data_IF_202929567339
#
_entry.id   IF_202929567339
#
_cell.length_a   1.000
_cell.length_b   1.000
_cell.length_c   1.000
_cell.angle_alpha   90.00
_cell.angle_beta   90.00
_cell.angle_gamma   90.00
#
_symmetry.space_group_name_H-M   'P 1'
#
loop_
_entity.id
_entity.type
_entity.pdbx_description
1 polymer ?
#
# COMPACT_ATOMS: atom_id res chain seq x y z
N UNK A 1 13.75 -4.64 -15.60
CA UNK A 1 13.27 -3.55 -16.65
C UNK A 1 14.08 -2.64 -15.67
N UNK A 2 13.88 -1.15 -16.92
CA UNK A 2 14.53 -0.35 -16.82
C UNK A 2 14.19 1.10 -16.57
N UNK A 3 14.50 1.84 -16.03
CA UNK A 3 13.40 3.23 -15.18
C UNK A 3 12.47 3.32 -14.47
N UNK A 4 12.75 2.34 -13.84
CA UNK A 4 11.66 2.18 -12.50
C UNK A 4 12.56 2.90 -11.22
N UNK A 5 11.86 3.74 -10.79
CA UNK A 5 12.44 4.42 -9.73
C UNK A 5 12.61 4.08 -8.13
N UNK A 6 13.85 3.99 -7.36
CA UNK A 6 13.60 3.26 -6.24
C UNK A 6 14.35 4.72 -5.60
N UNK A 7 13.54 4.50 -4.10
CA UNK A 7 13.74 5.43 -2.98
C UNK A 7 13.97 4.65 -1.62
N UNK A 8 14.54 5.76 -1.09
CA UNK A 8 14.51 5.57 0.53
C UNK A 8 14.01 6.53 1.30
N UNK A 9 12.60 7.31 0.26
CA UNK A 9 12.55 8.56 1.17
C UNK A 9 12.93 9.80 1.09
N UNK A 10 14.17 9.42 1.21
CA UNK A 10 15.28 10.75 0.85
C UNK A 10 15.86 11.19 -0.18
N UNK A 11 16.60 9.70 -0.69
CA UNK A 11 17.25 9.91 -2.08
C UNK A 11 16.54 9.25 -3.12
N UNK A 12 16.83 9.19 -4.56
CA UNK A 12 16.20 8.62 -5.52
C UNK A 12 17.12 7.95 -6.34
N UNK A 13 17.13 6.91 -7.18
CA UNK A 13 17.78 6.28 -7.82
C UNK A 13 16.75 5.83 -9.18
N UNK A 14 17.50 5.19 -10.18
CA UNK A 14 16.57 4.42 -11.72
C UNK A 14 17.08 3.73 -11.94
N UNK A 15 16.71 2.34 -12.21
CA UNK A 15 16.96 1.26 -12.02
C UNK A 15 17.31 1.49 -14.20
N UNK A 16 18.54 0.51 -14.34
CA UNK A 16 19.17 0.30 -15.64
C UNK A 16 18.49 -0.49 -16.81
N UNK A 17 18.25 -0.82 -17.34
CA UNK A 17 18.17 -1.89 -18.87
C UNK A 17 17.84 -3.24 -18.02
N UNK A 18 19.13 -3.45 -17.23
CA UNK A 18 19.19 -5.09 -16.65
C UNK A 18 18.47 -5.52 -15.42
N UNK A 19 17.70 -3.76 -14.93
CA UNK A 19 16.79 -3.74 -13.76
C UNK A 19 17.79 -3.56 -12.37
N UNK A 20 19.15 -2.98 -12.69
CA UNK A 20 19.87 -2.93 -11.76
C UNK A 20 20.11 -1.47 -11.41
N UNK A 21 19.82 -1.53 -9.85
CA UNK A 21 19.59 -0.07 -9.32
C UNK A 21 20.80 0.24 -8.53
N UNK A 22 21.31 1.23 -7.68
CA UNK A 22 22.14 1.55 -7.23
C UNK A 22 21.85 2.78 -6.35
N UNK A 23 21.61 2.66 -4.68
CA UNK A 23 21.20 3.40 -4.14
C UNK A 23 21.66 3.96 -2.80
N UNK A 24 22.39 5.30 -2.56
CA UNK A 24 22.92 5.88 -1.23
C UNK A 24 22.12 6.16 -0.38
N UNK A 25 21.33 5.12 0.56
CA UNK A 25 20.66 5.36 1.16
C UNK A 25 20.73 5.88 2.47
N UNK A 26 20.04 6.78 2.90
CA UNK A 26 19.97 8.15 4.04
C UNK A 26 20.21 7.13 5.56
N UNK A 27 21.01 7.20 6.32
CA UNK A 27 20.64 6.72 7.65
C UNK A 27 19.59 6.62 8.80
N UNK A 28 18.37 7.93 8.14
CA UNK A 28 17.07 7.68 8.31
C UNK A 28 16.05 6.77 7.79
N UNK A 29 16.81 6.02 6.98
CA UNK A 29 15.66 5.67 5.48
C UNK A 29 14.86 4.44 6.68
N UNK A 30 13.90 4.09 6.70
CA UNK A 30 13.07 3.23 7.38
C UNK A 30 12.85 1.97 6.59
N UNK A 31 12.47 1.92 5.12
CA UNK A 31 12.22 1.41 3.55
C UNK A 31 13.44 1.75 2.77
N UNK A 32 13.36 0.77 2.19
CA UNK A 32 13.88 1.06 0.38
C UNK A 32 12.30 0.55 -0.71
N UNK A 33 12.11 1.41 -1.32
CA UNK A 33 10.58 1.37 -1.83
C UNK A 33 10.98 1.75 -3.36
N UNK A 34 9.87 1.16 -4.70
CA UNK A 34 10.02 1.51 -5.77
C UNK A 34 8.61 2.25 -5.99
N UNK A 35 8.63 3.43 -7.20
CA UNK A 35 7.63 3.92 -7.68
C UNK A 35 6.74 2.72 -8.49
N UNK A 36 6.05 1.77 -8.76
CA UNK A 36 5.35 0.81 -9.25
C UNK A 36 4.89 1.49 -10.87
N UNK A 37 5.58 1.02 -11.69
CA UNK A 37 4.86 1.73 -13.02
C UNK A 37 3.69 1.32 -13.45
N UNK A 38 2.79 1.94 -14.08
CA UNK A 38 1.79 1.70 -14.52
C UNK A 38 1.70 0.45 -15.57
N UNK A 39 0.99 -0.34 -15.21
CA UNK A 39 0.63 -1.97 -16.42
C UNK A 39 1.61 -2.66 -15.34
N UNK A 40 2.00 -2.58 -14.38
CA UNK A 40 2.67 -3.76 -13.38
C UNK A 40 2.03 -3.73 -11.94
N UNK A 41 2.29 -4.37 -11.55
CA UNK A 41 2.10 -5.07 -10.13
C UNK A 41 3.10 -5.46 -9.05
N UNK A 42 3.44 -5.16 -7.82
CA UNK A 42 4.10 -5.71 -6.69
C UNK A 42 3.67 -7.16 -6.34
N UNK A 43 3.68 -8.24 -6.08
CA UNK A 43 3.04 -9.10 -5.16
C UNK A 43 2.46 -8.94 -4.15
N UNK A 44 1.30 -9.52 -3.60
CA UNK A 44 0.59 -8.95 -2.78
C UNK A 44 0.91 -10.14 -1.36
N UNK A 45 0.81 -9.16 -0.18
CA UNK A 45 1.05 -10.10 0.81
C UNK A 45 -0.57 -9.35 1.79
N UNK A 46 -1.15 -10.38 1.88
CA UNK A 46 -2.50 -9.92 2.74
C UNK A 46 -3.13 -8.76 2.21
N UNK A 47 -3.59 -8.41 0.47
CA UNK A 47 -3.64 -7.59 -0.06
C UNK A 47 -2.93 -6.06 -0.41
N UNK A 48 -1.85 -6.49 0.48
CA UNK A 48 -0.58 -4.92 0.39
C UNK A 48 0.61 -5.27 -0.45
N UNK A 49 0.49 -4.73 -1.47
CA UNK A 49 1.72 -4.84 -2.69
C UNK A 49 2.90 -4.45 -1.47
N UNK A 50 3.53 -5.32 -2.00
CA UNK A 50 5.39 -5.29 -1.41
C UNK A 50 5.99 -4.83 -2.50
N UNK A 51 5.63 -3.56 -2.49
CA UNK A 51 6.37 -2.47 -3.14
C UNK A 51 7.64 -1.94 -2.45
N UNK A 52 7.68 -2.33 -1.14
CA UNK A 52 8.93 -2.18 -0.44
C UNK A 52 9.76 -2.67 0.63
N UNK A 53 10.35 -3.01 0.89
CA UNK A 53 11.71 -3.89 1.94
C UNK A 53 11.86 -2.92 3.10
N UNK A 54 12.02 -3.67 4.22
CA UNK A 54 12.82 -2.37 5.33
C UNK A 54 14.16 -2.44 5.42
N UNK A 55 14.50 -1.54 5.46
CA UNK A 55 15.60 -0.84 5.05
C UNK A 55 16.59 -1.80 6.48
N UNK A 56 17.54 -2.12 5.89
CA UNK A 56 18.90 -2.89 6.94
C UNK A 56 20.46 -2.23 6.60
N UNK A 57 21.10 -1.55 7.59
CA UNK A 57 22.19 -0.69 7.14
C UNK A 57 23.22 -1.97 6.83
N UNK A 58 23.07 -2.89 6.87
CA UNK A 58 24.02 -4.09 6.80
C UNK A 58 23.41 -4.94 5.10
N UNK A 59 22.30 -4.60 4.97
CA UNK A 59 21.79 -4.80 3.14
C UNK A 59 22.49 -4.66 2.60
N UNK A 60 23.63 -5.15 1.75
CA UNK A 60 24.03 -4.83 0.32
C UNK A 60 22.87 -4.99 -0.87
N UNK A 61 21.91 -5.79 -0.90
CA UNK A 61 21.23 -5.46 -1.98
C UNK A 61 19.51 -5.95 -1.85
N UNK A 62 18.62 -5.39 -2.24
CA UNK A 62 16.73 -5.26 -1.62
C UNK A 62 16.32 -6.11 -3.34
N UNK A 63 15.90 -6.99 -3.21
CA UNK A 63 15.11 -7.14 -4.76
C UNK A 63 13.74 -7.15 -4.71
N UNK A 64 13.31 -6.38 -5.91
CA UNK A 64 11.36 -6.30 -5.76
C UNK A 64 11.51 -7.28 -7.25
N UNK A 65 10.08 -7.64 -6.95
CA UNK A 65 9.68 -8.21 -8.17
C UNK A 65 8.01 -7.76 -8.77
N UNK A 66 8.19 -7.20 -9.91
CA UNK A 66 7.11 -6.60 -10.57
C UNK A 66 6.41 -7.72 -11.78
N UNK A 67 5.06 -7.81 -11.77
CA UNK A 67 4.21 -8.81 -12.71
C UNK A 67 3.49 -7.76 -13.34
N UNK A 68 3.57 -7.68 -14.57
CA UNK A 68 2.45 -7.60 -15.25
C UNK A 68 0.80 -7.42 -15.05
N UNK A 69 0.51 -6.16 -15.13
CA UNK A 69 -1.26 -5.97 -14.24
C UNK A 69 -2.37 -6.85 -15.49
N UNK A 70 -2.73 -8.05 -14.92
CA UNK A 70 -3.41 -8.68 -15.41
C UNK A 70 -4.80 -8.27 -16.59
N UNK A 71 -5.02 -7.14 -16.19
CA UNK A 71 -6.08 -6.20 -16.89
C UNK A 71 -5.94 -6.17 -18.21
N UNK A 72 -7.02 -5.36 -19.20
CA UNK A 72 -6.88 -4.73 -20.75
C UNK A 72 -5.83 -3.92 -20.81
N UNK A 73 -5.43 -3.39 -19.77
CA UNK A 73 -4.52 -1.64 -19.74
C UNK A 73 -5.06 -0.39 -20.20
N UNK A 74 -6.41 -0.72 -20.75
CA UNK A 74 -7.20 0.48 -20.81
C UNK A 74 -8.05 1.27 -19.88
N UNK A 75 -8.52 0.49 -18.79
CA UNK A 75 -9.43 0.89 -18.15
C UNK A 75 -8.78 0.68 -16.70
N UNK A 76 -8.52 1.31 -16.15
CA UNK A 76 -8.56 1.77 -14.89
C UNK A 76 -9.36 2.15 -13.49
N UNK A 77 -9.35 1.61 -12.72
CA UNK A 77 -10.42 2.09 -11.23
C UNK A 77 -9.68 2.04 -10.14
N UNK A 78 -10.10 3.36 -9.36
CA UNK A 78 -9.56 3.30 -7.92
C UNK A 78 -10.36 3.53 -7.13
N UNK A 79 -11.09 2.30 -6.21
CA UNK A 79 -11.61 2.55 -5.06
C UNK A 79 -10.98 3.34 -4.20
N UNK A 80 -11.87 4.70 -3.59
CA UNK A 80 -11.19 5.42 -2.61
C UNK A 80 -12.41 5.20 -1.27
N UNK A 81 -11.42 4.67 0.15
CA UNK A 81 -11.78 4.03 0.92
C UNK A 81 -11.85 5.34 1.96
N UNK A 82 -12.73 6.39 2.58
CA UNK A 82 -12.44 7.50 3.83
C UNK A 82 -12.50 6.47 4.83
N UNK A 83 -11.96 7.02 5.80
CA UNK A 83 -12.29 6.85 7.04
C UNK A 83 -13.50 5.76 7.74
N UNK A 84 -12.58 4.31 7.37
CA UNK A 84 -13.23 3.33 7.81
C UNK A 84 -13.38 3.00 9.23
N UNK A 85 -12.69 3.31 10.10
CA UNK A 85 -12.61 3.69 11.77
C UNK A 85 -13.33 3.11 12.80
N UNK A 86 -12.94 1.28 12.10
CA UNK A 86 -13.83 0.32 13.21
C UNK A 86 -13.13 0.80 14.96
N UNK A 87 -13.45 1.24 15.94
CA UNK A 87 -12.93 1.07 17.34
C UNK A 87 -13.30 -0.22 17.91
N UNK A 88 -14.42 -0.55 17.99
CA UNK A 88 -14.38 -1.98 18.83
C UNK A 88 -15.10 -3.04 17.78
N UNK A 89 -15.52 -4.53 18.48
CA UNK A 89 -15.90 -5.30 18.00
C UNK A 89 -17.37 -5.41 17.02
N UNK A 90 -18.31 -4.16 17.63
CA UNK A 90 -19.66 -3.83 16.86
C UNK A 90 -19.06 -3.37 15.54
N UNK A 91 -18.02 -1.88 15.19
CA UNK A 91 -18.08 -1.14 14.34
C UNK A 91 -17.07 -2.57 12.84
N UNK A 92 -16.45 -3.19 13.88
CA UNK A 92 -15.93 -4.36 12.87
C UNK A 92 -17.04 -4.93 12.13
N UNK A 93 -17.98 -5.56 12.89
CA UNK A 93 -18.97 -5.98 12.47
C UNK A 93 -19.82 -5.53 11.69
N UNK A 94 -19.73 -3.86 11.82
CA UNK A 94 -20.43 -3.05 10.58
C UNK A 94 -20.00 -3.05 9.31
N UNK A 95 -18.45 -2.77 9.71
CA UNK A 95 -17.63 -2.74 8.17
C UNK A 95 -17.71 -3.94 7.56
N UNK A 96 -17.67 -5.30 8.23
CA UNK A 96 -18.26 -6.56 7.45
C UNK A 96 -19.45 -6.69 6.88
N UNK A 97 -20.41 -6.47 7.25
CA UNK A 97 -21.72 -6.53 6.81
C UNK A 97 -22.37 -5.71 6.00
N UNK A 98 -21.50 -4.31 6.28
CA UNK A 98 -22.57 -3.12 5.44
C UNK A 98 -21.52 -2.69 4.26
N UNK A 99 -20.00 -2.33 4.84
CA UNK A 99 -19.10 -2.27 3.75
C UNK A 99 -18.93 -2.75 2.68
N UNK A 100 -18.24 -3.86 3.41
CA UNK A 100 -17.33 -5.01 2.40
C UNK A 100 -18.17 -5.54 1.07
N UNK A 101 -19.72 -5.48 1.89
CA UNK A 101 -20.45 -5.97 0.38
C UNK A 101 -20.57 -5.13 -0.95
N UNK A 102 -20.47 -3.65 -0.33
CA UNK A 102 -20.72 -2.46 -1.27
C UNK A 102 -19.27 -2.54 -2.32
N UNK A 103 -18.18 -2.63 -1.78
CA UNK A 103 -16.75 -2.69 -2.12
C UNK A 103 -16.59 -3.94 -2.77
N UNK A 104 -16.96 -5.15 -2.60
CA UNK A 104 -16.64 -6.49 -3.23
C UNK A 104 -17.94 -6.27 -4.48
N UNK A 105 -18.70 -6.04 -4.26
CA UNK A 105 -19.86 -5.71 -5.42
C UNK A 105 -19.18 -4.49 -6.69
N UNK A 106 -18.60 -3.65 -6.12
CA UNK A 106 -17.63 -2.83 -7.27
C UNK A 106 -16.58 -3.40 -7.92
N UNK A 107 -15.65 -4.18 -7.14
CA UNK A 107 -14.50 -4.49 -8.02
C UNK A 107 -15.18 -5.56 -8.53
N UNK A 108 -16.32 -6.57 -8.62
CA UNK A 108 -17.08 -7.52 -9.39
C UNK A 108 -17.38 -6.97 -10.37
N UNK A 109 -18.32 -5.84 -10.42
CA UNK A 109 -18.56 -5.08 -11.76
C UNK A 109 -17.25 -4.15 -12.60
N UNK A 110 -16.15 -3.92 -11.53
CA UNK A 110 -15.04 -3.41 -12.22
C UNK A 110 -14.35 -4.86 -13.17
N UNK A 111 -14.01 -5.54 -12.51
CA UNK A 111 -13.57 -7.22 -13.23
C UNK A 111 -14.02 -7.62 -13.98
N UNK A 112 -15.59 -7.54 -14.22
CA UNK A 112 -16.42 -8.33 -15.28
C UNK A 112 -16.09 -6.92 -16.92
N UNK A 113 -15.57 -5.78 -16.55
CA UNK A 113 -14.87 -4.85 -17.14
C UNK A 113 -13.65 -4.85 -17.73
N UNK A 114 -13.32 -5.61 -17.47
CA UNK A 114 -11.65 -6.30 -17.65
C UNK A 114 -10.71 -5.14 -16.94
N UNK A 115 -10.97 -4.27 -16.10
CA UNK A 115 -10.75 -2.82 -15.59
C UNK A 115 -9.58 -3.48 -14.75
N UNK A 116 -8.29 -2.74 -14.65
CA UNK A 116 -7.43 -2.90 -13.84
C UNK A 116 -7.51 -2.40 -12.42
N UNK A 117 -7.52 -2.93 -11.32
CA UNK A 117 -8.45 -2.18 -9.98
C UNK A 117 -7.04 -2.14 -9.14
N UNK A 118 -7.48 -1.28 -8.05
CA UNK A 118 -6.75 -1.08 -6.90
C UNK A 118 -7.88 -0.37 -5.51
N UNK A 119 -7.57 -0.29 -4.18
CA UNK A 119 -8.34 -0.01 -3.77
C UNK A 119 -7.22 1.09 -2.71
N UNK A 120 -7.78 2.33 -2.30
CA UNK A 120 -7.26 3.04 -1.11
C UNK A 120 -7.75 3.17 0.20
N UNK A 121 -7.30 3.21 1.16
CA UNK A 121 -7.95 3.65 2.24
C UNK A 121 -7.07 4.79 2.92
N UNK A 122 -7.95 5.95 3.01
CA UNK A 122 -7.71 6.98 2.92
C UNK A 122 -7.52 7.74 4.30
N UNK A 123 -6.74 7.11 5.04
CA UNK A 123 -6.55 7.57 6.64
C UNK A 123 -7.64 6.73 7.44
N UNK A 124 -7.06 7.01 8.83
CA UNK A 124 -7.95 6.65 9.70
C UNK A 124 -8.50 5.31 9.70
N UNK A 125 -7.67 4.19 9.16
CA UNK A 125 -7.77 2.78 8.70
C UNK A 125 -8.77 2.47 10.09
N UNK A 126 -8.24 2.57 11.54
CA UNK A 126 -8.95 2.39 12.98
C UNK A 126 -8.98 3.71 13.45
N UNK A 127 -9.44 3.56 14.63
CA UNK A 127 -9.87 5.19 15.61
C UNK A 127 -8.85 4.14 17.00
N UNK A 128 -8.16 5.10 17.24
CA UNK A 128 -6.80 5.17 18.26
C UNK A 128 -6.79 3.32 18.63
N UNK A 129 -6.69 2.25 17.83
CA UNK A 129 -7.19 0.88 17.98
C UNK A 129 -6.41 0.07 16.86
N UNK A 130 -4.70 0.03 17.35
CA UNK A 130 -3.99 -0.59 16.54
C UNK A 130 -4.14 -2.30 16.60
N UNK A 131 -4.36 -2.64 17.43
CA UNK A 131 -4.83 -4.12 17.36
C UNK A 131 -5.51 -4.78 16.30
N UNK A 132 -6.75 -3.36 15.85
CA UNK A 132 -7.50 -3.74 14.93
C UNK A 132 -7.03 -4.16 13.59
N UNK A 133 -5.92 -3.64 13.11
CA UNK A 133 -5.13 -2.92 11.92
C UNK A 133 -4.85 -4.61 11.26
N UNK A 134 -4.75 -5.58 11.85
CA UNK A 134 -4.48 -7.09 10.72
C UNK A 134 -5.84 -7.73 10.78
N UNK A 135 -6.73 -7.12 11.34
CA UNK A 135 -8.58 -7.62 10.99
C UNK A 135 -8.90 -6.57 9.85
N UNK A 136 -8.53 -5.29 9.88
CA UNK A 136 -9.14 -4.60 9.09
C UNK A 136 -8.57 -4.96 7.90
N UNK A 137 -6.90 -5.23 7.62
CA UNK A 137 -6.42 -5.59 6.66
C UNK A 137 -6.75 -6.81 6.19
N UNK A 138 -6.96 -7.91 6.93
CA UNK A 138 -7.77 -9.03 6.29
C UNK A 138 -8.61 -8.96 5.77
N UNK A 139 -9.98 -8.11 6.49
CA UNK A 139 -10.99 -7.63 5.31
C UNK A 139 -10.83 -7.66 4.21
N UNK A 140 -10.08 -6.35 3.64
CA UNK A 140 -9.82 -5.13 2.49
C UNK A 140 -9.09 -6.03 1.81
N UNK A 141 -8.17 -7.14 2.19
CA UNK A 141 -7.54 -8.37 1.46
C UNK A 141 -8.50 -9.46 0.53
N UNK A 142 -9.77 -9.49 1.45
CA UNK A 142 -10.70 -9.90 0.20
C UNK A 142 -11.53 -9.44 -0.82
N UNK A 143 -11.25 -8.50 -1.15
CA UNK A 143 -11.44 -7.14 -2.50
C UNK A 143 -10.90 -8.03 -3.47
N UNK A 144 -9.20 -8.64 -3.31
CA UNK A 144 -8.85 -9.51 -4.43
C UNK A 144 -8.00 -8.46 -5.34
N UNK A 145 -7.84 -7.21 -5.32
CA UNK A 145 -7.14 -6.32 -5.65
C UNK A 145 -5.97 -5.40 -4.70
N UNK A 146 -5.12 -4.82 -5.69
CA UNK A 146 -4.00 -4.10 -4.53
C UNK A 146 -4.96 -3.40 -3.67
N UNK A 147 -4.09 -3.32 -2.33
CA UNK A 147 -5.08 -2.10 -1.31
C UNK A 147 -3.73 -1.15 -0.58
N UNK A 148 -3.62 -0.25 -1.28
CA UNK A 148 -2.93 0.85 -0.83
C UNK A 148 -3.19 1.47 0.76
N UNK A 149 -2.72 1.96 1.81
CA UNK A 149 -2.88 2.57 3.11
C UNK A 149 -2.26 3.91 2.65
N UNK A 150 -3.22 4.88 3.57
CA UNK A 150 -2.75 6.14 3.56
C UNK A 150 -2.70 5.71 5.24
N UNK A 151 -1.46 7.05 6.20
CA UNK A 151 -1.80 6.37 7.19
C UNK A 151 -2.76 8.06 7.86
N UNK A 152 -3.55 7.98 8.79
CA UNK A 152 -4.70 9.25 9.51
C UNK A 152 -4.12 9.31 10.91
N UNK A 153 -4.69 10.15 11.43
CA UNK A 153 -4.54 10.73 13.00
C UNK A 153 -4.74 9.42 13.93
N UNK A 154 -5.82 8.93 13.61
CA UNK A 154 -6.10 8.05 14.63
C UNK A 154 -5.65 6.40 14.26
N UNK A 155 -4.58 6.61 12.93
CA UNK A 155 -3.65 5.22 13.00
C UNK A 155 -2.41 5.25 13.69
N UNK A 156 -2.44 6.27 14.33
CA UNK A 156 -0.80 6.44 15.44
C UNK A 156 -1.18 5.81 16.82
N UNK A 157 -0.06 5.36 17.33
CA UNK A 157 -0.13 5.12 18.68
C UNK A 157 -0.08 6.14 20.01
N UNK A 158 -0.71 6.55 20.22
CA UNK A 158 -0.89 7.68 21.57
C UNK A 158 0.19 7.59 22.39
N UNK A 159 0.92 6.67 22.82
CA UNK A 159 1.38 6.29 24.14
C UNK A 159 3.14 6.31 23.60
N UNK A 160 3.79 7.01 22.16
CA UNK A 160 4.46 7.23 21.67
C UNK A 160 4.92 8.98 21.71
N UNK A 161 5.69 9.32 21.67
CA UNK A 161 6.33 10.82 21.87
C UNK A 161 7.24 10.98 20.35
N UNK A 162 7.48 10.46 19.25
CA UNK A 162 7.52 11.00 18.01
C UNK A 162 6.85 10.17 17.32
N UNK A 163 7.02 10.78 16.07
CA UNK A 163 6.22 10.37 14.59
C UNK A 163 6.58 8.55 14.34
N UNK A 164 8.07 8.82 14.37
CA UNK A 164 8.41 7.13 13.95
C UNK A 164 8.39 6.05 14.76
N UNK A 165 8.31 6.20 16.28
CA UNK A 165 7.44 5.16 17.26
C UNK A 165 5.88 5.03 16.86
N UNK A 166 5.89 6.30 17.05
CA UNK A 166 3.41 6.28 16.58
C UNK A 166 2.82 5.88 15.03
N UNK A 167 4.00 5.76 14.17
CA UNK A 167 3.46 4.81 13.01
C UNK A 167 4.16 3.85 13.15
N UNK A 168 4.94 3.11 13.88
CA UNK A 168 5.28 1.47 13.65
C UNK A 168 4.64 0.71 13.39
N UNK A 169 3.53 0.66 14.27
CA UNK A 169 1.94 -0.37 14.09
C UNK A 169 1.30 -0.07 13.04
N UNK A 170 1.22 0.90 12.59
CA UNK A 170 0.92 1.13 10.88
C UNK A 170 1.71 0.66 9.95
N UNK A 171 3.01 0.86 9.97
CA UNK A 171 3.94 0.71 9.03
C UNK A 171 4.07 -0.91 8.95
N UNK A 172 4.12 -1.79 10.39
CA UNK A 172 4.19 -2.99 10.31
C UNK A 172 2.65 -3.68 9.45
N UNK A 173 2.06 -2.96 9.27
CA UNK A 173 1.15 -3.54 8.37
C UNK A 173 0.16 -3.22 7.01
N UNK A 174 1.12 -1.98 6.72
CA UNK A 174 0.72 -1.50 5.73
C UNK A 174 2.04 -0.71 4.83
N UNK A 175 3.06 -0.83 5.53
CA UNK A 175 4.56 -0.30 4.81
C UNK A 175 4.61 1.45 4.99
N UNK A 176 5.67 1.87 3.98
CA UNK A 176 6.04 3.03 4.37
C UNK A 176 4.27 4.04 4.13
N UNK A 177 4.41 5.13 5.71
CA UNK A 177 3.59 6.31 5.49
C UNK A 177 3.52 7.13 4.46
N UNK A 178 4.52 7.57 3.13
CA UNK A 178 4.25 7.85 2.42
C UNK A 178 5.38 7.43 1.09
N UNK A 179 4.86 7.15 -0.18
CA UNK A 179 5.00 6.36 -1.17
C UNK A 179 4.00 7.01 -2.64
N UNK A 180 4.92 6.46 -3.53
CA UNK A 180 3.74 6.98 -4.95
C UNK A 180 4.22 5.20 -5.90
N UNK A 181 3.18 5.63 -6.60
CA UNK A 181 2.39 4.27 -7.75
C UNK A 181 2.13 5.07 -8.98
N UNK A 182 2.19 4.70 -9.96
CA UNK A 182 1.31 5.02 -11.48
C UNK A 182 0.60 3.64 -11.57
N UNK A 183 -0.75 4.28 -11.93
CA UNK A 183 -1.98 3.61 -12.50
C UNK A 183 -2.57 4.56 -13.57
N UNK A 184 -2.37 3.80 -15.07
CA UNK A 184 -2.93 4.28 -16.52
C UNK A 184 -2.09 5.45 -16.59
N UNK A 185 -2.42 6.38 -16.91
CA UNK A 185 -1.48 8.04 -16.66
C UNK A 185 -2.05 8.40 -15.45
N UNK A 186 -1.92 8.07 -14.65
CA UNK A 186 -1.96 9.09 -12.96
C UNK A 186 -0.94 8.67 -12.60
N UNK A 187 0.05 9.43 -11.82
CA UNK A 187 0.96 9.30 -11.09
C UNK A 187 -0.01 10.00 -9.33
N UNK A 188 0.38 8.71 -8.10
CA UNK A 188 -0.31 8.74 -7.35
C UNK A 188 0.79 9.04 -5.91
N UNK A 189 0.60 10.04 -5.70
CA UNK A 189 1.69 10.77 -4.57
C UNK A 189 0.88 10.22 -3.04
#
# INVERSE_FOLDING_TARGET
MGGVTVTDGYTFAQSDEQGIFTLDADDQALFISLVTPSGYLAPLEGGIPQFYRTYDPAAKRYDFELQPWPGSGECYELLAIADPQPKTEEHFRRLRSEVMPALQAATDNGRTRGANQAAIVLGDIVWDSPELFAGVKAEFAKLGVPVYGVIGNHDHDLNKYTDREATENYRSHFGPTYYAFDMGRTHYI
#
